data_IF_189033950764
#
_entry.id   IF_189033950764
#
_cell.length_a   1.000
_cell.length_b   1.000
_cell.length_c   1.000
_cell.angle_alpha   90.00
_cell.angle_beta   90.00
_cell.angle_gamma   90.00
#
_symmetry.space_group_name_H-M   'P 1'
#
loop_
_entity.id
_entity.type
_entity.pdbx_description
1 polymer ?
#
# COMPACT_ATOMS: atom_id res chain seq x y z
N UNK A 1 -18.25 -34.15 -25.49
CA UNK A 1 -18.59 -32.79 -26.57
C UNK A 1 -18.34 -31.41 -26.26
N UNK A 2 -18.22 -31.10 -25.20
CA UNK A 2 -18.36 -29.74 -24.20
C UNK A 2 -16.70 -28.90 -24.04
N UNK A 3 -15.70 -29.81 -24.26
CA UNK A 3 -14.45 -28.77 -23.33
C UNK A 3 -14.02 -28.05 -24.63
N UNK A 4 -14.17 -28.50 -26.02
CA UNK A 4 -13.27 -27.93 -26.78
C UNK A 4 -14.04 -26.21 -27.55
N UNK A 5 -15.33 -26.15 -27.21
CA UNK A 5 -15.74 -24.76 -27.77
C UNK A 5 -15.35 -23.84 -27.22
N UNK A 6 -15.42 -24.13 -25.40
CA UNK A 6 -14.92 -23.13 -24.36
C UNK A 6 -13.64 -22.01 -24.43
N UNK A 7 -13.24 -23.01 -24.95
CA UNK A 7 -11.64 -22.94 -25.24
C UNK A 7 -11.43 -21.70 -26.22
N UNK A 8 -12.31 -21.90 -27.37
CA UNK A 8 -11.89 -20.37 -28.28
C UNK A 8 -12.35 -19.48 -28.00
N UNK A 9 -13.42 -19.80 -27.52
CA UNK A 9 -13.91 -18.23 -27.24
C UNK A 9 -13.31 -17.18 -25.74
N UNK A 10 -12.31 -18.13 -25.01
CA UNK A 10 -11.66 -17.31 -24.39
C UNK A 10 -10.50 -16.39 -24.91
N UNK A 11 -9.67 -16.80 -26.22
CA UNK A 11 -8.82 -16.45 -26.66
C UNK A 11 -9.34 -15.60 -27.99
N UNK A 12 -10.54 -14.91 -28.25
CA UNK A 12 -10.90 -14.07 -28.92
C UNK A 12 -11.24 -13.05 -28.72
N UNK A 13 -11.00 -11.45 -28.99
CA UNK A 13 -11.72 -10.05 -28.29
C UNK A 13 -12.64 -10.24 -28.76
N UNK A 14 -13.83 -9.28 -27.77
CA UNK A 14 -15.25 -9.53 -28.17
C UNK A 14 -15.75 -8.64 -29.43
N UNK A 15 -14.87 -7.89 -30.36
CA UNK A 15 -14.91 -7.75 -31.96
C UNK A 15 -14.92 -9.07 -32.61
N UNK A 16 -13.89 -9.53 -32.47
CA UNK A 16 -13.63 -11.04 -33.30
C UNK A 16 -14.53 -12.00 -33.31
N UNK A 17 -14.94 -12.12 -31.59
CA UNK A 17 -15.83 -12.84 -31.97
C UNK A 17 -17.35 -12.47 -32.25
N UNK A 18 -17.53 -10.80 -32.44
CA UNK A 18 -18.72 -11.10 -33.24
C UNK A 18 -18.81 -11.06 -35.00
N UNK A 19 -17.91 -10.95 -35.14
CA UNK A 19 -17.34 -11.48 -36.73
C UNK A 19 -17.91 -12.78 -37.55
N UNK A 20 -17.54 -13.22 -36.30
CA UNK A 20 -18.18 -14.87 -36.66
C UNK A 20 -19.54 -15.27 -36.50
N UNK A 21 -20.56 -14.31 -36.26
CA UNK A 21 -21.61 -14.49 -36.57
C UNK A 21 -22.22 -14.36 -37.75
N UNK A 22 -22.67 -15.12 -38.39
CA UNK A 22 -23.32 -15.40 -39.27
C UNK A 22 -24.92 -14.81 -39.65
N UNK A 23 -25.75 -13.95 -40.09
CA UNK A 23 -27.13 -13.37 -40.55
C UNK A 23 -27.78 -14.06 -40.96
N UNK A 24 -27.18 -14.49 -42.68
CA UNK A 24 -27.63 -14.52 -43.47
C UNK A 24 -26.88 -15.98 -44.12
N UNK A 25 -28.34 -17.39 -44.10
CA UNK A 25 -27.70 -18.33 -44.62
C UNK A 25 -27.35 -19.72 -43.72
N UNK A 26 -27.06 -18.88 -42.31
CA UNK A 26 -26.50 -19.76 -41.37
C UNK A 26 -27.21 -21.43 -41.25
N UNK A 27 -26.60 -22.16 -40.71
CA UNK A 27 -27.65 -23.23 -40.21
C UNK A 27 -27.76 -23.06 -38.87
N UNK A 28 -27.79 -22.44 -37.94
CA UNK A 28 -27.59 -22.01 -36.71
C UNK A 28 -28.15 -20.54 -36.66
N UNK A 29 -29.15 -20.73 -35.54
CA UNK A 29 -29.96 -19.26 -35.18
C UNK A 29 -28.95 -18.52 -35.11
N UNK A 30 -29.31 -17.19 -35.09
CA UNK A 30 -27.98 -16.36 -34.50
C UNK A 30 -28.51 -15.90 -32.72
N UNK A 31 -29.31 -16.12 -32.62
CA UNK A 31 -29.55 -16.44 -30.30
C UNK A 31 -28.56 -17.27 -30.08
N UNK A 32 -28.32 -18.80 -31.06
CA UNK A 32 -27.24 -20.02 -30.56
C UNK A 32 -25.93 -19.61 -30.54
N UNK A 33 -25.83 -18.91 -31.89
CA UNK A 33 -24.33 -18.37 -32.16
C UNK A 33 -23.52 -17.29 -31.42
N UNK A 34 -24.56 -16.80 -30.49
CA UNK A 34 -24.24 -15.60 -29.96
C UNK A 34 -24.12 -16.21 -28.12
N UNK A 35 -24.82 -17.39 -27.67
CA UNK A 35 -24.68 -18.14 -27.21
C UNK A 35 -23.41 -19.00 -26.96
N UNK A 36 -22.87 -19.57 -27.91
CA UNK A 36 -21.67 -20.33 -28.18
C UNK A 36 -20.74 -19.34 -28.12
N UNK A 37 -20.65 -18.69 -28.61
CA UNK A 37 -19.60 -17.30 -28.84
C UNK A 37 -19.50 -16.16 -27.17
N UNK A 38 -20.19 -16.87 -26.18
CA UNK A 38 -20.14 -15.77 -25.25
C UNK A 38 -20.50 -14.67 -25.19
N UNK A 39 -21.41 -14.26 -25.91
CA UNK A 39 -21.71 -13.29 -26.44
C UNK A 39 -23.20 -12.54 -26.15
N UNK A 40 -23.80 -11.07 -25.57
CA UNK A 40 -24.57 -10.71 -25.31
C UNK A 40 -25.70 -10.16 -26.54
N UNK A 41 -26.60 -10.91 -26.77
CA UNK A 41 -27.65 -10.76 -28.10
C UNK A 41 -27.65 -9.34 -28.60
N UNK A 42 -27.83 -8.47 -27.60
CA UNK A 42 -28.43 -7.42 -27.59
C UNK A 42 -27.21 -6.59 -28.45
N UNK A 43 -26.18 -6.79 -27.31
CA UNK A 43 -24.78 -6.70 -28.53
C UNK A 43 -24.24 -6.66 -29.77
N UNK A 44 -24.86 -7.44 -30.52
CA UNK A 44 -25.09 -7.80 -31.92
C UNK A 44 -25.34 -7.28 -32.88
N UNK A 45 -26.53 -5.95 -32.55
CA UNK A 45 -27.48 -4.97 -32.99
C UNK A 45 -26.95 -3.49 -32.76
N UNK A 46 -26.20 -3.61 -31.40
CA UNK A 46 -25.50 -2.25 -30.62
C UNK A 46 -24.99 -1.89 -32.11
N UNK A 47 -25.42 -0.49 -32.77
CA UNK A 47 -24.26 0.05 -33.50
C UNK A 47 -23.88 1.57 -32.51
N UNK A 48 -23.09 1.83 -32.55
CA UNK A 48 -22.46 3.31 -32.32
C UNK A 48 -23.04 4.35 -32.63
N UNK A 49 -23.55 5.12 -31.73
CA UNK A 49 -24.35 6.56 -32.04
C UNK A 49 -23.10 7.75 -32.53
N UNK A 50 -23.05 7.99 -33.56
CA UNK A 50 -22.26 9.03 -33.72
C UNK A 50 -22.23 10.03 -33.01
N UNK A 51 -20.88 10.84 -32.65
CA UNK A 51 -20.61 12.01 -31.89
C UNK A 51 -21.69 12.80 -32.32
N UNK A 52 -22.34 13.85 -31.29
CA UNK A 52 -22.79 15.25 -31.85
C UNK A 52 -21.94 16.35 -31.54
N UNK A 53 -22.24 16.97 -32.58
CA UNK A 53 -21.53 18.22 -32.70
C UNK A 53 -21.61 18.75 -31.31
N UNK A 54 -22.21 18.84 -30.38
CA UNK A 54 -21.82 19.47 -28.72
C UNK A 54 -20.66 18.05 -28.62
N UNK A 55 -21.34 17.27 -28.22
CA UNK A 55 -19.82 16.46 -27.68
C UNK A 55 -18.49 16.59 -28.53
N UNK A 56 -18.39 17.03 -29.57
CA UNK A 56 -17.10 17.23 -30.38
C UNK A 56 -16.89 18.80 -29.68
N UNK A 57 -17.22 19.46 -29.43
CA UNK A 57 -17.24 20.60 -29.07
C UNK A 57 -16.62 20.67 -27.30
N UNK A 58 -17.48 19.91 -26.80
CA UNK A 58 -16.82 19.18 -25.44
C UNK A 58 -15.71 18.66 -25.55
N UNK A 59 -15.63 17.88 -26.23
CA UNK A 59 -14.09 17.24 -26.38
C UNK A 59 -13.06 17.90 -26.77
N UNK A 60 -12.85 18.78 -27.49
CA UNK A 60 -12.14 19.95 -27.47
C UNK A 60 -11.74 20.77 -26.66
N UNK A 61 -12.95 21.48 -26.17
CA UNK A 61 -12.48 22.52 -24.82
C UNK A 61 -11.63 21.41 -23.20
N UNK A 62 -12.21 19.84 -23.48
CA UNK A 62 -11.47 19.01 -22.37
C UNK A 62 -10.01 18.90 -23.15
N UNK A 63 -9.83 18.77 -24.54
CA UNK A 63 -8.67 18.46 -24.68
C UNK A 63 -7.19 19.89 -24.71
N UNK A 64 -7.93 20.85 -24.86
CA UNK A 64 -7.18 22.33 -24.51
C UNK A 64 -6.93 22.39 -23.22
N UNK A 65 -7.86 22.14 -22.36
CA UNK A 65 -7.85 22.51 -20.77
C UNK A 65 -6.67 21.21 -20.28
N UNK A 66 -6.88 20.05 -20.77
CA UNK A 66 -6.12 19.08 -20.51
C UNK A 66 -4.37 19.04 -20.72
N UNK A 67 -4.32 20.00 -21.83
CA UNK A 67 -2.64 20.63 -22.72
C UNK A 67 -2.00 21.26 -21.63
N UNK A 68 -3.27 21.85 -20.98
CA UNK A 68 -2.74 23.20 -20.41
C UNK A 68 -2.56 22.88 -18.74
N UNK A 69 -2.89 21.60 -18.49
CA UNK A 69 -3.38 20.97 -16.95
C UNK A 69 -3.47 19.91 -16.84
N UNK A 70 -2.68 18.60 -17.43
CA UNK A 70 -2.78 17.29 -17.28
C UNK A 70 -2.52 16.90 -15.94
N UNK A 71 -2.80 17.34 -14.89
CA UNK A 71 -2.78 17.26 -13.54
C UNK A 71 -4.61 17.18 -13.03
N UNK A 72 -5.38 17.16 -14.36
CA UNK A 72 -6.70 17.79 -13.87
C UNK A 72 -7.57 16.52 -13.96
N UNK A 73 -7.67 15.89 -13.00
CA UNK A 73 -9.03 14.58 -13.08
C UNK A 73 -10.38 14.95 -13.53
N UNK A 74 -11.33 14.35 -13.80
CA UNK A 74 -12.46 14.67 -14.50
C UNK A 74 -13.18 15.44 -13.89
N UNK A 75 -13.03 15.50 -12.67
CA UNK A 75 -13.97 16.36 -11.29
C UNK A 75 -13.72 17.43 -11.79
N UNK A 76 -12.41 18.34 -11.33
CA UNK A 76 -11.67 19.34 -11.54
C UNK A 76 -12.12 19.97 -13.27
N UNK A 77 -12.05 19.04 -14.16
CA UNK A 77 -12.31 19.62 -15.61
C UNK A 77 -13.59 19.80 -15.63
N UNK A 78 -14.61 19.41 -15.10
CA UNK A 78 -15.86 19.14 -14.83
C UNK A 78 -16.38 20.73 -13.99
N UNK A 79 -15.65 21.05 -13.09
CA UNK A 79 -15.37 22.35 -12.19
C UNK A 79 -15.51 23.54 -13.08
N UNK A 80 -14.28 23.56 -13.91
CA UNK A 80 -13.44 24.12 -14.54
C UNK A 80 -14.88 24.30 -15.74
N UNK A 81 -14.80 23.71 -16.36
CA UNK A 81 -15.81 23.86 -18.05
C UNK A 81 -17.48 24.26 -17.18
N UNK A 82 -17.88 24.06 -15.73
CA UNK A 82 -19.02 24.87 -15.51
C UNK A 82 -18.68 26.40 -15.05
N UNK A 83 -17.79 26.78 -14.52
CA UNK A 83 -17.57 27.51 -13.94
C UNK A 83 -16.73 28.80 -15.12
N UNK A 84 -16.22 28.16 -16.11
CA UNK A 84 -15.95 29.11 -17.27
C UNK A 84 -16.53 29.27 -18.57
N UNK A 85 -16.93 28.31 -18.93
CA UNK A 85 -17.32 27.93 -19.88
C UNK A 85 -19.12 27.91 -19.95
N UNK A 86 -19.64 28.14 -18.21
CA UNK A 86 -21.04 27.38 -18.21
C UNK A 86 -21.88 26.80 -19.27
N UNK A 87 -21.28 25.24 -19.02
CA UNK A 87 -21.84 24.24 -19.68
C UNK A 87 -22.61 23.46 -19.32
N UNK A 88 -22.95 23.62 -18.17
CA UNK A 88 -24.00 22.82 -16.65
C UNK A 88 -24.04 21.50 -16.70
N UNK A 89 -22.71 20.91 -17.41
CA UNK A 89 -22.12 19.43 -17.54
C UNK A 89 -21.89 18.82 -16.32
N UNK A 90 -22.64 17.71 -16.31
CA UNK A 90 -22.27 16.75 -15.29
C UNK A 90 -21.04 15.26 -15.25
N UNK A 91 -20.03 15.81 -13.94
CA UNK A 91 -18.59 15.27 -14.10
C UNK A 91 -19.44 13.60 -14.59
N UNK A 92 -20.12 12.55 -14.49
CA UNK A 92 -20.11 11.75 -15.26
C UNK A 92 -19.93 11.28 -17.04
N UNK A 93 -20.61 13.20 -17.18
CA UNK A 93 -20.27 12.96 -19.28
C UNK A 93 -19.02 13.25 -18.81
N UNK A 94 -18.06 14.48 -18.43
CA UNK A 94 -16.59 14.74 -18.34
C UNK A 94 -15.96 13.44 -18.40
N UNK A 95 -16.09 12.47 -17.40
CA UNK A 95 -15.63 11.20 -17.22
C UNK A 95 -15.65 10.22 -18.64
N UNK A 96 -16.92 10.26 -18.96
CA UNK A 96 -17.27 9.30 -20.01
C UNK A 96 -16.18 9.67 -21.41
N UNK A 97 -16.09 11.39 -21.66
CA UNK A 97 -15.63 11.92 -22.75
C UNK A 97 -13.82 11.61 -22.59
N UNK A 98 -13.56 11.91 -21.26
CA UNK A 98 -12.00 11.81 -20.78
C UNK A 98 -11.66 10.38 -21.46
N UNK A 99 -12.93 9.18 -21.67
CA UNK A 99 -12.33 7.87 -21.70
C UNK A 99 -12.17 7.77 -23.02
N UNK A 100 -12.62 7.90 -23.57
CA UNK A 100 -13.62 8.23 -25.07
C UNK A 100 -12.31 8.57 -25.76
N UNK A 101 -11.63 9.32 -25.29
CA UNK A 101 -10.10 10.02 -25.58
C UNK A 101 -9.22 9.58 -25.32
N UNK A 102 -9.39 8.28 -24.68
CA UNK A 102 -7.99 8.58 -24.31
C UNK A 102 -7.27 9.25 -22.97
N UNK A 103 -7.89 9.95 -22.51
CA UNK A 103 -7.19 10.85 -21.44
C UNK A 103 -7.16 10.55 -19.93
N UNK A 104 -6.39 10.75 -18.99
CA UNK A 104 -6.46 10.36 -17.84
C UNK A 104 -5.28 11.68 -16.97
N UNK A 105 -5.34 11.69 -16.00
CA UNK A 105 -4.84 12.50 -15.51
C UNK A 105 -3.32 12.10 -15.04
N UNK A 106 -2.26 13.13 -15.32
CA UNK A 106 -1.59 12.85 -15.07
C UNK A 106 -0.49 12.75 -14.00
N UNK A 107 -0.58 12.08 -13.01
CA UNK A 107 0.14 11.69 -11.66
C UNK A 107 1.59 11.15 -11.87
N UNK A 108 2.51 11.91 -10.68
CA UNK A 108 3.41 11.03 -10.89
C UNK A 108 3.72 10.05 -10.10
N UNK A 109 4.03 9.23 -10.47
CA UNK A 109 4.02 7.42 -9.63
C UNK A 109 5.11 7.52 -9.02
N UNK A 110 5.15 7.81 -8.02
CA UNK A 110 6.60 7.83 -6.95
C UNK A 110 6.76 6.05 -6.74
N UNK A 111 7.69 5.42 -7.64
CA UNK A 111 8.03 4.50 -7.71
C UNK A 111 8.84 4.18 -6.13
N UNK A 112 8.37 4.33 -5.14
CA UNK A 112 8.38 4.02 -3.82
C UNK A 112 9.55 2.89 -3.53
N UNK A 113 9.84 1.78 -4.19
CA UNK A 113 10.60 0.43 -4.10
C UNK A 113 10.70 -0.15 -5.38
N UNK A 114 11.92 -0.30 -5.94
CA UNK A 114 12.00 -1.04 -6.91
C UNK A 114 12.88 -2.61 -5.93
N UNK A 115 12.62 -3.38 -5.92
CA UNK A 115 12.83 -4.85 -5.29
C UNK A 115 13.90 -4.74 -5.92
N UNK A 116 15.37 -5.15 -5.34
CA UNK A 116 16.21 -5.90 -6.21
C UNK A 116 15.84 -7.24 -6.15
N UNK A 117 16.17 -8.23 -7.47
CA UNK A 117 15.98 -9.34 -8.04
C UNK A 117 17.15 -10.58 -6.90
N UNK A 118 17.75 -9.60 -6.67
CA UNK A 118 18.73 -10.34 -5.75
C UNK A 118 18.60 -10.57 -4.28
N UNK A 119 17.49 -9.79 -3.47
CA UNK A 119 17.91 -9.37 -2.03
C UNK A 119 16.17 -10.85 -1.93
N UNK A 120 16.58 -11.88 -1.12
CA UNK A 120 15.75 -13.02 -0.45
C UNK A 120 14.35 -12.69 0.09
N UNK A 121 13.20 -13.01 -0.32
CA UNK A 121 12.06 -12.84 0.33
C UNK A 121 12.11 -13.72 0.80
N UNK A 122 11.30 -13.74 2.66
CA UNK A 122 11.46 -14.59 3.49
C UNK A 122 9.92 -14.96 3.53
N UNK A 123 9.52 -16.12 3.68
CA UNK A 123 7.97 -16.44 4.02
C UNK A 123 7.16 -15.81 5.36
N UNK A 124 6.25 -15.38 5.12
CA UNK A 124 5.37 -15.13 6.43
C UNK A 124 5.24 -16.71 7.07
N UNK A 125 5.82 -16.70 8.58
CA UNK A 125 5.77 -17.27 9.63
C UNK A 125 4.56 -17.34 10.70
N UNK A 126 3.68 -16.03 10.70
CA UNK A 126 3.02 -15.60 11.33
C UNK A 126 1.77 -16.18 11.72
N UNK A 127 1.11 -16.93 10.37
CA UNK A 127 -0.36 -17.23 10.05
C UNK A 127 -0.86 -18.24 10.92
N UNK A 128 -1.38 -18.09 12.03
CA UNK A 128 -2.14 -18.59 12.50
C UNK A 128 -1.31 -19.17 14.26
N UNK A 129 -0.50 -18.48 14.02
CA UNK A 129 0.68 -18.79 15.44
C UNK A 129 -0.05 -17.65 16.42
N UNK A 130 -0.09 -18.50 17.82
CA UNK A 130 -0.35 -17.57 19.20
C UNK A 130 0.86 -17.15 19.98
N UNK A 131 0.55 -16.05 20.17
CA UNK A 131 1.70 -15.08 21.19
C UNK A 131 1.70 -15.21 22.87
N UNK A 132 2.45 -15.86 23.05
CA UNK A 132 2.03 -16.90 24.18
C UNK A 132 3.04 -15.86 25.35
N UNK A 133 4.16 -15.58 24.91
CA UNK A 133 5.29 -15.65 25.89
C UNK A 133 6.55 -14.15 25.05
N UNK A 134 7.04 -13.52 25.74
CA UNK A 134 8.33 -12.52 25.63
C UNK A 134 8.93 -13.13 24.50
N UNK A 135 9.75 -12.65 23.52
CA UNK A 135 10.69 -12.68 22.70
C UNK A 135 10.37 -14.04 21.67
N UNK A 136 8.76 -14.81 21.24
CA UNK A 136 8.54 -15.17 20.69
C UNK A 136 8.55 -14.49 19.55
N UNK A 137 7.87 -13.27 19.52
CA UNK A 137 8.11 -12.64 17.53
C UNK A 137 8.40 -11.26 18.25
N UNK A 138 8.90 -10.48 17.54
CA UNK A 138 9.50 -9.32 17.75
C UNK A 138 8.97 -8.62 16.05
N UNK A 139 8.85 -7.91 15.75
CA UNK A 139 8.42 -6.84 14.50
C UNK A 139 9.72 -5.40 14.36
N UNK A 140 9.63 -5.19 13.23
CA UNK A 140 10.49 -3.94 12.95
C UNK A 140 9.75 -2.99 12.38
N UNK A 141 9.97 -1.93 11.90
CA UNK A 141 9.65 -0.98 11.20
C UNK A 141 10.31 0.38 10.91
N UNK A 142 9.94 1.06 10.03
CA UNK A 142 10.84 2.76 10.34
C UNK A 142 9.17 3.72 9.97
N UNK A 143 9.39 4.66 10.63
CA UNK A 143 8.66 5.82 10.72
C UNK A 143 9.30 6.76 10.44
N UNK A 144 8.19 8.29 9.33
CA UNK A 144 8.53 9.30 9.09
C UNK A 144 8.13 10.00 10.81
N UNK A 145 9.05 11.01 11.24
CA UNK A 145 8.98 12.02 11.99
C UNK A 145 9.07 13.23 11.56
N UNK A 146 8.09 14.35 11.45
CA UNK A 146 7.91 15.54 11.16
C UNK A 146 8.66 16.20 12.26
N UNK A 147 9.28 17.42 11.49
CA UNK A 147 10.04 18.39 12.32
C UNK A 147 9.56 19.55 11.97
N UNK A 148 9.83 21.02 12.03
CA UNK A 148 9.40 22.14 11.24
C UNK A 148 10.13 22.05 9.76
N UNK A 149 11.06 22.09 9.77
CA UNK A 149 12.16 21.98 8.34
C UNK A 149 12.18 20.82 7.96
N UNK A 150 11.86 20.18 7.95
CA UNK A 150 12.61 18.46 7.71
C UNK A 150 11.99 17.21 8.37
N UNK A 151 12.33 15.99 8.19
CA UNK A 151 12.21 14.96 8.82
C UNK A 151 13.37 14.07 9.51
N UNK A 152 12.86 13.10 10.38
CA UNK A 152 13.74 12.30 11.01
C UNK A 152 13.13 10.95 10.88
N UNK A 153 13.85 10.03 10.46
CA UNK A 153 13.48 8.95 10.34
C UNK A 153 13.60 7.99 11.81
N UNK A 154 12.76 6.96 12.59
CA UNK A 154 12.80 5.99 13.10
C UNK A 154 12.21 5.37 13.07
N UNK A 155 13.30 3.91 13.57
CA UNK A 155 13.07 2.59 13.52
C UNK A 155 13.25 1.98 15.01
N UNK A 156 11.78 1.04 15.26
CA UNK A 156 11.91 0.67 16.25
C UNK A 156 12.00 -0.52 16.30
N UNK A 157 12.22 -1.55 16.88
CA UNK A 157 12.25 -3.23 17.34
C UNK A 157 11.07 -3.29 18.78
N UNK A 158 10.08 -3.90 18.47
CA UNK A 158 8.54 -4.39 19.29
C UNK A 158 8.16 -6.10 19.76
N UNK A 159 8.58 -5.95 21.05
CA UNK A 159 8.09 -7.86 20.93
C UNK A 159 6.60 -8.04 21.36
N UNK A 160 5.55 -8.55 20.31
CA UNK A 160 4.52 -8.63 20.20
C UNK A 160 3.58 -9.28 21.21
N UNK A 161 4.08 -9.83 22.17
CA UNK A 161 3.57 -10.37 23.55
C UNK A 161 3.37 -8.92 24.64
N UNK A 162 4.27 -8.84 24.70
CA UNK A 162 4.59 -7.41 25.92
C UNK A 162 4.20 -5.82 25.28
N UNK A 163 4.25 -5.93 24.02
CA UNK A 163 4.40 -4.80 23.45
C UNK A 163 6.01 -3.67 23.93
N UNK A 164 6.37 -4.11 24.29
CA UNK A 164 7.84 -3.23 24.90
C UNK A 164 8.68 -3.42 23.58
N UNK A 165 9.23 -1.99 23.57
CA UNK A 165 10.39 -1.43 22.88
C UNK A 165 11.86 -1.88 23.60
N UNK A 166 11.98 -2.52 22.49
CA UNK A 166 13.71 -3.37 22.64
C UNK A 166 14.69 -2.58 22.16
N UNK A 167 14.86 -1.73 21.52
CA UNK A 167 15.51 -0.64 20.99
C UNK A 167 15.30 0.05 19.70
N UNK A 168 15.52 1.44 19.62
CA UNK A 168 15.27 2.31 18.71
C UNK A 168 16.33 3.23 18.39
N UNK A 169 15.90 3.32 17.06
CA UNK A 169 17.37 4.46 16.78
C UNK A 169 16.62 5.55 15.91
N UNK A 170 17.02 6.85 15.91
CA UNK A 170 16.64 7.78 15.22
C UNK A 170 17.58 8.66 14.05
N UNK A 171 17.55 8.63 12.84
CA UNK A 171 18.41 9.36 12.07
C UNK A 171 17.84 10.29 11.15
N UNK A 172 18.61 11.01 10.55
CA UNK A 172 18.52 12.11 9.70
C UNK A 172 18.84 11.49 8.07
N UNK A 173 19.07 10.11 8.46
CA UNK A 173 19.37 9.72 6.87
C UNK A 173 19.10 8.24 6.61
N UNK A 174 17.78 7.81 5.87
CA UNK A 174 17.25 6.56 4.99
C UNK A 174 18.90 5.43 5.23
N UNK A 175 19.45 5.69 5.71
CA UNK A 175 20.75 4.36 5.42
C UNK A 175 20.39 3.25 6.52
N UNK A 176 21.02 1.95 5.67
CA UNK A 176 20.60 0.75 6.45
C UNK A 176 21.53 0.85 8.06
N UNK A 177 22.70 1.50 8.38
CA UNK A 177 23.26 1.80 9.48
C UNK A 177 22.26 1.70 10.69
N UNK A 178 21.61 2.85 11.30
CA UNK A 178 20.82 3.05 12.01
C UNK A 178 20.09 1.86 12.19
N UNK A 179 19.21 1.12 11.18
CA UNK A 179 18.55 -0.05 11.59
C UNK A 179 19.47 -1.22 12.29
N UNK A 180 20.56 -1.47 11.18
CA UNK A 180 21.71 -2.46 11.78
C UNK A 180 21.66 -2.19 13.15
N UNK A 181 22.09 -1.05 13.94
CA UNK A 181 22.29 -0.52 15.47
C UNK A 181 21.32 -0.58 15.96
N UNK A 182 19.81 -0.57 15.76
CA UNK A 182 19.12 -1.29 16.85
C UNK A 182 18.65 -2.36 16.59
N UNK A 183 19.11 -3.21 15.41
CA UNK A 183 18.77 -4.74 15.25
C UNK A 183 20.17 -5.07 16.94
N UNK A 184 21.32 -4.55 16.56
CA UNK A 184 22.53 -5.22 17.50
C UNK A 184 22.09 -4.88 19.13
N UNK A 185 21.46 -3.17 19.40
CA UNK A 185 21.01 -3.41 20.56
C UNK A 185 19.53 -3.78 21.18
N UNK A 186 19.05 -4.39 19.78
CA UNK A 186 17.76 -5.12 20.73
C UNK A 186 18.66 -6.62 21.16
N UNK A 187 19.15 -7.26 20.13
CA UNK A 187 19.95 -8.53 20.56
C UNK A 187 21.04 -8.72 21.39
N UNK A 188 21.43 -7.47 22.11
CA UNK A 188 22.07 -7.66 22.88
C UNK A 188 21.28 -7.80 24.50
N UNK A 189 20.00 -7.65 24.40
CA UNK A 189 19.11 -8.02 25.16
C UNK A 189 18.35 -9.18 25.24
N UNK A 190 17.90 -9.67 24.45
CA UNK A 190 17.45 -11.07 24.29
C UNK A 190 17.51 -11.27 22.46
N UNK A 191 16.65 -12.86 22.37
CA UNK A 191 17.27 -12.68 20.73
C UNK A 191 15.59 -13.66 20.50
N UNK A 192 14.74 -13.09 19.72
CA UNK A 192 13.43 -13.78 19.24
C UNK A 192 13.52 -14.68 18.41
N UNK A 193 12.32 -15.57 18.30
CA UNK A 193 12.13 -17.04 17.53
C UNK A 193 12.28 -16.54 16.57
N UNK A 194 11.18 -15.68 15.91
CA UNK A 194 11.15 -14.97 15.01
C UNK A 194 11.19 -13.87 14.87
N UNK A 195 11.56 -12.87 14.04
CA UNK A 195 11.86 -11.32 13.86
C UNK A 195 10.89 -11.49 12.80
N UNK A 196 10.03 -10.36 12.53
CA UNK A 196 9.02 -10.29 11.62
C UNK A 196 9.31 -8.42 10.83
N UNK A 197 9.21 -8.28 9.61
CA UNK A 197 9.28 -7.19 9.04
C UNK A 197 8.66 -7.00 7.70
N UNK A 198 8.13 -5.83 7.08
CA UNK A 198 8.12 -5.65 5.66
C UNK A 198 8.76 -5.98 4.57
N UNK A 199 8.73 -6.24 3.41
CA UNK A 199 9.62 -6.22 2.39
C UNK A 199 10.60 -5.14 1.77
N UNK A 200 10.40 -4.14 2.91
CA UNK A 200 11.46 -3.10 2.12
C UNK A 200 12.78 -3.43 2.23
N UNK A 201 13.13 -2.53 1.38
CA UNK A 201 15.09 -2.42 1.15
C UNK A 201 15.76 -2.42 2.22
N UNK A 202 16.16 -2.45 3.07
CA UNK A 202 16.10 -2.08 4.54
C UNK A 202 16.52 -3.33 4.67
N UNK A 203 15.24 -4.52 4.71
CA UNK A 203 14.85 -5.58 5.36
C UNK A 203 14.97 -6.95 4.98
N UNK A 204 15.23 -6.54 3.15
CA UNK A 204 15.45 -7.85 2.36
C UNK A 204 17.02 -7.52 2.66
N UNK A 205 17.58 -6.16 3.07
CA UNK A 205 19.14 -6.73 2.72
C UNK A 205 19.94 -8.03 3.59
N UNK A 206 20.80 -8.89 3.10
CA UNK A 206 21.36 -9.80 3.75
C UNK A 206 22.59 -9.05 5.11
N UNK A 207 22.88 -8.26 5.29
CA UNK A 207 23.14 -7.59 6.11
C UNK A 207 22.44 -7.66 7.43
N UNK A 208 21.04 -7.37 7.21
CA UNK A 208 19.70 -7.16 8.56
C UNK A 208 19.75 -8.58 8.59
N UNK A 209 19.66 -9.58 7.44
CA UNK A 209 18.84 -10.62 7.60
C UNK A 209 20.03 -11.74 8.26
N UNK A 210 21.20 -11.44 7.77
CA UNK A 210 22.69 -12.15 8.38
C UNK A 210 22.79 -11.91 10.27
N UNK A 211 22.11 -10.37 10.64
CA UNK A 211 22.28 -10.45 12.35
C UNK A 211 21.78 -11.47 12.95
N UNK A 212 19.81 -11.76 12.38
CA UNK A 212 18.87 -12.75 13.35
C UNK A 212 19.04 -14.18 12.90
N UNK A 213 19.80 -14.31 12.36
CA UNK A 213 20.23 -15.70 10.94
C UNK A 213 21.47 -16.26 12.42
N UNK A 214 22.18 -15.46 12.01
CA UNK A 214 23.39 -16.01 13.14
C UNK A 214 23.28 -15.99 14.52
N UNK A 215 22.15 -15.48 15.35
CA UNK A 215 21.72 -15.38 16.24
C UNK A 215 20.83 -16.18 16.81
N UNK A 216 20.46 -17.40 15.60
CA UNK A 216 19.58 -18.37 15.79
C UNK A 216 18.06 -17.94 15.94
N UNK A 217 17.75 -17.04 15.49
CA UNK A 217 16.20 -16.05 15.03
C UNK A 217 15.92 -16.82 13.76
N UNK A 218 14.62 -16.90 13.35
CA UNK A 218 13.81 -17.21 12.01
C UNK A 218 13.19 -15.54 11.66
N UNK A 219 13.32 -15.74 9.97
CA UNK A 219 12.58 -14.02 9.57
C UNK A 219 11.49 -14.81 8.94
N UNK A 220 10.29 -13.62 9.10
CA UNK A 220 9.21 -13.89 9.24
C UNK A 220 8.99 -12.25 7.65
N UNK A 221 8.49 -12.14 6.46
CA UNK A 221 8.23 -10.80 5.95
C UNK A 221 6.61 -11.26 5.30
N UNK A 222 5.78 -9.59 5.33
CA UNK A 222 5.36 -9.25 5.49
C UNK A 222 4.56 -9.88 4.07
N UNK A 223 3.23 -10.07 4.21
CA UNK A 223 2.68 -10.21 2.58
C UNK A 223 2.13 -8.74 1.88
N UNK A 224 2.95 -8.47 0.58
CA UNK A 224 2.63 -7.43 -0.43
C UNK A 224 0.61 -7.26 -0.09
N UNK A 225 0.63 -5.87 0.06
CA UNK A 225 -0.81 -5.56 0.48
C UNK A 225 -1.66 -6.03 1.67
N UNK A 226 -1.24 -6.54 2.63
CA UNK A 226 -1.86 -7.10 3.77
C UNK A 226 -1.31 -6.06 5.23
N UNK A 227 -2.12 -5.15 5.01
CA UNK A 227 -2.08 -4.05 6.15
C UNK A 227 -1.91 -4.44 7.87
N UNK A 228 -2.27 -6.00 7.93
CA UNK A 228 -3.01 -6.35 9.04
C UNK A 228 -1.23 -7.65 9.61
N UNK A 229 -0.51 -7.24 8.81
CA UNK A 229 0.46 -8.28 9.52
C UNK A 229 1.53 -7.65 9.92
N UNK A 230 1.30 -6.26 9.91
CA UNK A 230 2.86 -5.47 11.27
C UNK A 230 1.79 -4.73 12.24
N UNK A 231 0.77 -4.95 12.49
CA UNK A 231 -0.39 -3.90 13.32
C UNK A 231 0.48 -3.53 14.50
N UNK A 232 0.98 -4.21 15.26
CA UNK A 232 1.18 -3.86 16.33
C UNK A 232 2.66 -2.56 16.69
N UNK A 233 3.65 -2.75 15.70
CA UNK A 233 4.27 -1.78 15.31
C UNK A 233 3.86 -0.29 14.51
N UNK A 234 3.08 -0.46 13.65
CA UNK A 234 1.81 0.57 13.26
C UNK A 234 0.91 1.59 14.04
N UNK A 235 0.69 -0.01 15.66
CA UNK A 235 0.09 0.85 16.60
C UNK A 235 0.96 1.73 17.44
N UNK A 236 2.51 1.30 17.56
CA UNK A 236 3.24 1.80 18.84
C UNK A 236 3.52 3.41 17.76
N UNK A 237 3.53 3.35 16.40
CA UNK A 237 3.68 4.41 15.38
C UNK A 237 2.37 5.65 15.62
N UNK A 238 1.26 5.03 15.77
CA UNK A 238 0.27 5.81 15.98
C UNK A 238 0.40 6.78 17.35
N UNK A 239 0.92 5.52 18.50
CA UNK A 239 0.93 6.38 19.63
C UNK A 239 1.86 7.26 19.45
N UNK A 240 3.11 7.17 19.33
CA UNK A 240 4.56 7.64 19.22
C UNK A 240 3.81 9.23 18.64
N UNK A 241 3.11 9.45 17.40
CA UNK A 241 2.76 10.71 16.94
C UNK A 241 1.77 12.02 17.53
N UNK A 242 1.05 10.81 18.02
CA UNK A 242 -0.39 11.56 18.95
C UNK A 242 0.03 12.03 19.61
N UNK A 243 0.61 11.07 20.91
CA UNK A 243 0.74 11.48 22.06
C UNK A 243 2.45 12.10 22.42
N UNK A 244 3.27 12.06 21.21
CA UNK A 244 4.26 12.85 21.49
C UNK A 244 4.86 13.62 20.71
N UNK A 245 5.16 13.34 19.13
CA UNK A 245 5.50 14.30 17.79
C UNK A 245 4.58 15.74 17.83
N UNK A 246 3.29 15.04 17.44
CA UNK A 246 2.63 16.23 17.14
C UNK A 246 2.04 17.36 18.23
N UNK A 247 2.15 16.95 19.63
CA UNK A 247 2.04 17.61 20.86
C UNK A 247 3.17 18.46 20.96
N UNK A 248 4.33 17.92 20.69
CA UNK A 248 5.68 18.92 20.89
C UNK A 248 6.09 19.97 19.96
N UNK A 249 5.61 19.05 18.62
CA UNK A 249 5.82 20.06 17.20
C UNK A 249 7.39 20.25 17.17
N UNK A 250 8.26 19.48 17.23
CA UNK A 250 9.64 19.63 17.51
C UNK A 250 10.32 20.87 16.91
N UNK A 251 11.05 21.67 16.74
CA UNK A 251 11.57 22.44 15.79
C UNK A 251 12.94 22.16 15.50
N UNK A 252 13.71 21.13 16.35
CA UNK A 252 15.29 20.75 16.17
C UNK A 252 15.54 19.11 15.91
N UNK A 253 15.99 18.75 15.20
CA UNK A 253 16.71 17.48 15.51
C UNK A 253 16.80 16.62 16.58
N UNK A 254 18.01 17.83 17.30
CA UNK A 254 17.97 17.33 18.83
C UNK A 254 17.26 17.25 19.76
N UNK A 255 16.24 18.02 19.83
CA UNK A 255 15.03 17.98 20.68
C UNK A 255 13.57 16.78 19.84
N UNK A 256 13.53 16.69 18.93
CA UNK A 256 13.41 15.89 18.77
C UNK A 256 13.95 14.07 18.88
N UNK A 257 15.00 14.30 18.91
CA UNK A 257 15.92 13.05 19.14
C UNK A 257 15.72 12.71 20.99
N UNK A 258 16.33 13.37 21.55
CA UNK A 258 15.85 13.88 22.83
C UNK A 258 14.31 13.30 23.50
N UNK A 259 13.35 13.78 22.99
CA UNK A 259 11.90 13.71 23.48
C UNK A 259 11.63 12.68 23.23
N UNK A 260 12.05 11.59 21.92
CA UNK A 260 11.20 10.30 21.40
C UNK A 260 12.21 9.57 22.30
N UNK A 261 13.28 9.87 22.96
CA UNK A 261 14.02 9.12 23.53
C UNK A 261 12.97 8.56 24.96
N UNK A 262 13.27 10.04 25.53
CA UNK A 262 12.43 10.21 26.61
C UNK A 262 10.32 9.16 26.72
N UNK A 263 10.07 10.17 25.57
CA UNK A 263 8.89 9.29 25.34
C UNK A 263 9.28 7.62 24.96
N UNK A 264 10.04 7.26 24.11
CA UNK A 264 9.78 5.24 24.56
C UNK A 264 10.14 4.86 25.64
N UNK A 265 11.28 5.90 26.15
CA UNK A 265 11.38 5.19 27.98
C UNK A 265 10.06 5.35 28.64
N UNK A 266 9.43 6.09 28.48
CA UNK A 266 8.22 6.26 29.71
C UNK A 266 6.92 5.19 28.71
N UNK A 267 6.75 5.16 27.35
CA UNK A 267 6.27 4.21 27.11
C UNK A 267 6.34 2.82 27.17
N UNK A 268 7.72 2.46 27.86
CA UNK A 268 7.51 0.62 28.33
C UNK A 268 7.76 1.14 29.45
N UNK A 269 8.16 1.73 30.39
CA UNK A 269 8.06 1.76 31.40
C UNK A 269 6.67 1.81 32.63
N UNK A 270 6.11 3.33 32.23
CA UNK A 270 5.01 4.31 32.94
C UNK A 270 3.35 4.17 31.68
N UNK A 271 3.79 3.68 30.68
CA UNK A 271 2.24 3.93 29.88
C UNK A 271 1.65 2.64 30.15
N UNK A 272 0.92 2.47 30.72
CA UNK A 272 -0.71 1.56 31.18
C UNK A 272 -1.29 1.20 29.52
N UNK A 273 -1.59 -0.25 29.02
CA UNK A 273 -1.91 -0.40 27.54
C UNK A 273 -3.49 -1.33 28.28
N UNK A 274 -4.66 -0.52 27.62
CA UNK A 274 -5.62 -1.83 28.18
C UNK A 274 -5.53 -2.94 27.43
N UNK A 275 -5.28 -3.22 26.30
CA UNK A 275 -4.47 -4.54 25.83
C UNK A 275 -3.55 -5.47 26.43
N UNK A 276 -3.17 -4.89 27.64
CA UNK A 276 -2.57 -5.88 28.56
C UNK A 276 -3.02 -5.96 30.23
N UNK A 277 -4.48 -5.24 30.18
CA UNK A 277 -4.84 -5.54 31.47
C UNK A 277 -4.24 -4.23 32.15
N UNK A 278 -3.87 -3.16 31.45
CA UNK A 278 -3.74 -2.01 31.85
C UNK A 278 -2.30 -2.13 32.85
N UNK A 279 -1.31 -3.02 32.54
CA UNK A 279 -0.06 -2.98 32.85
C UNK A 279 0.75 -2.39 31.81
N UNK A 280 2.15 -1.95 32.17
CA UNK A 280 2.92 -1.19 31.58
C UNK A 280 3.64 -2.66 30.57
N UNK A 281 4.70 -2.36 29.06
CA UNK A 281 5.27 -3.13 28.64
C UNK A 281 5.99 -4.08 29.48
N UNK A 282 7.03 -3.14 30.19
CA UNK A 282 7.78 -3.55 31.50
C UNK A 282 7.57 -4.66 32.10
N UNK A 283 6.06 -4.34 32.44
CA UNK A 283 5.83 -5.30 33.77
C UNK A 283 5.34 -6.43 32.84
N UNK A 284 5.06 -6.36 31.76
CA UNK A 284 4.47 -8.07 30.93
C UNK A 284 5.59 -8.72 30.80
N UNK A 285 6.94 -7.78 30.05
CA UNK A 285 8.20 -8.21 29.31
C UNK A 285 9.17 -9.05 30.66
N UNK A 286 9.44 -7.99 31.51
CA UNK A 286 10.14 -8.67 32.89
C UNK A 286 9.57 -9.94 33.85
N UNK A 287 8.26 -9.83 34.17
CA UNK A 287 7.27 -10.98 34.40
C UNK A 287 7.02 -12.00 34.08
N UNK A 288 7.33 -12.67 33.03
CA UNK A 288 6.98 -13.68 32.41
C UNK A 288 8.02 -14.92 32.58
#
# INVERSE_FOLDING_TARGET
>A
MSGSKKKLACELSVPERKALVETDGAELPVSTQAELLGLNRSSLYYKPVAHSEEDLKIKRMIDELYTAHPEFGYRRMCVWLNKEKKLGINHKAVYRHMREMGIQAVYPRQNTSKASPENPVYPYLLNGLQITRPNQVWSIDITYIPIRTDWLYLVAILDWHSRYVLDWRVSDSMEIGFVLEACRGALEKAVPEIMNSDQGSHFTSPKYAGLFLEAGAQISMDHRGRAYDNIFVERLWRTVKYEDVYLKNYDRPADARKGLDEYLRYYNDRRYHSSLGYQTPSEVYFQS
#
